data_IF_397497339649
#
_entry.id   IF_397497339649
#
_cell.length_a   1.000
_cell.length_b   1.000
_cell.length_c   1.000
_cell.angle_alpha   90.00
_cell.angle_beta   90.00
_cell.angle_gamma   90.00
#
_symmetry.space_group_name_H-M   'P 1'
#
loop_
_entity.id
_entity.type
_entity.pdbx_description
1 polymer ?
#
# COMPACT_ATOMS: atom_id res chain seq x y z
N UNK A 1 0.11 -0.39 14.90
CA UNK A 1 0.54 -1.17 14.23
C UNK A 1 0.66 -0.33 13.03
N UNK A 2 2.01 -0.58 12.03
CA UNK A 2 2.50 0.03 11.11
C UNK A 2 1.79 -0.66 10.06
N UNK A 3 1.39 0.13 8.80
CA UNK A 3 1.03 -0.39 7.65
C UNK A 3 2.24 -0.74 6.97
N UNK A 4 1.97 -2.41 6.13
CA UNK A 4 3.52 -2.38 5.30
C UNK A 4 3.35 -1.76 4.11
N UNK A 5 4.56 -2.00 3.22
CA UNK A 5 4.73 -1.24 1.95
C UNK A 5 4.27 -2.43 1.13
N UNK A 6 3.63 -1.39 -0.27
CA UNK A 6 3.39 -2.39 -0.85
C UNK A 6 3.84 -1.60 -2.12
N UNK A 7 5.41 -1.78 -3.16
CA UNK A 7 5.60 -1.34 -4.41
C UNK A 7 4.71 -1.56 -5.53
N UNK A 8 4.50 -0.39 -5.90
CA UNK A 8 3.83 0.03 -7.64
C UNK A 8 5.26 -0.57 -8.44
N UNK A 9 4.68 -1.27 -9.39
CA UNK A 9 5.90 -2.09 -10.42
C UNK A 9 5.72 -1.06 -11.74
N UNK A 10 4.45 -0.86 -12.19
CA UNK A 10 4.04 0.37 -12.76
C UNK A 10 3.46 1.80 -12.13
N UNK A 11 3.88 2.81 -12.93
CA UNK A 11 3.39 4.02 -12.37
C UNK A 11 1.78 4.25 -12.52
N UNK A 12 0.85 3.36 -12.96
CA UNK A 12 -0.44 3.52 -13.19
C UNK A 12 -1.21 2.47 -12.26
N UNK A 13 -0.52 1.99 -11.11
CA UNK A 13 -1.07 0.56 -10.20
C UNK A 13 -0.75 1.46 -8.81
N UNK A 14 -0.52 2.89 -8.55
CA UNK A 14 -0.58 3.40 -7.49
C UNK A 14 -2.15 3.10 -6.45
N UNK A 15 -3.17 3.36 -7.22
CA UNK A 15 -4.39 2.87 -6.72
C UNK A 15 -4.41 1.43 -5.90
N UNK A 16 -4.14 0.66 -6.99
CA UNK A 16 -4.25 -1.00 -6.44
C UNK A 16 -3.33 -1.30 -5.15
N UNK A 17 -2.08 -0.61 -5.42
CA UNK A 17 -0.85 -0.86 -4.36
C UNK A 17 -0.97 -0.21 -2.47
N UNK A 18 -1.72 0.87 -2.90
CA UNK A 18 -2.56 1.25 -2.15
C UNK A 18 -3.47 0.65 -1.40
N UNK A 19 -4.42 0.17 -2.10
CA UNK A 19 -5.80 -0.71 -1.42
C UNK A 19 -5.32 -2.14 -0.79
N UNK A 20 -3.61 -2.94 -1.50
CA UNK A 20 -2.89 -3.57 -0.42
C UNK A 20 -2.12 -3.31 0.39
N UNK A 21 -2.16 -2.18 0.86
CA UNK A 21 -1.25 -1.79 1.71
C UNK A 21 -2.40 -1.63 2.81
N UNK A 22 -3.12 -1.22 2.75
CA UNK A 22 -4.80 -1.22 3.73
C UNK A 22 -5.35 -2.36 3.82
N UNK A 23 -5.53 -2.96 3.09
CA UNK A 23 -5.73 -4.87 3.47
C UNK A 23 -4.91 -5.40 4.02
N UNK A 24 -3.97 -5.10 3.65
CA UNK A 24 -2.48 -5.91 4.47
C UNK A 24 -2.57 -5.14 5.95
N UNK A 25 -2.38 -4.12 6.32
CA UNK A 25 -2.72 -3.60 7.81
C UNK A 25 -3.14 -4.07 8.48
N UNK A 26 -4.91 -4.42 8.05
CA UNK A 26 -5.84 -5.45 8.68
C UNK A 26 -5.38 -6.60 8.71
N UNK A 27 -4.76 -7.52 7.65
CA UNK A 27 -4.05 -8.44 7.58
C UNK A 27 -4.84 -9.74 6.74
N UNK A 28 -5.55 -8.86 5.58
CA UNK A 28 -5.55 -9.41 4.30
C UNK A 28 -4.67 -9.12 3.47
N UNK A 29 -3.79 -10.28 3.06
CA UNK A 29 -2.66 -10.52 1.89
C UNK A 29 -3.13 -10.50 0.60
N UNK A 30 -3.22 -9.73 -0.48
CA UNK A 30 -3.77 -10.00 -2.38
C UNK A 30 -3.19 -9.82 -3.01
N UNK A 31 -2.82 -10.45 -4.12
CA UNK A 31 -1.78 -10.12 -4.92
C UNK A 31 -1.95 -8.91 -5.53
N UNK A 32 -0.70 -8.40 -5.87
CA UNK A 32 -1.16 -6.98 -6.68
C UNK A 32 -1.71 -7.18 -8.09
N UNK A 33 -1.88 -8.61 -8.62
CA UNK A 33 -2.34 -8.74 -9.99
C UNK A 33 -3.68 -8.83 -9.92
N UNK A 34 -4.03 -9.85 -8.52
CA UNK A 34 -5.55 -9.50 -8.35
C UNK A 34 -6.26 -8.07 -8.02
N UNK A 35 -5.36 -7.35 -7.24
CA UNK A 35 -5.87 -6.25 -7.24
C UNK A 35 -5.93 -5.03 -8.54
N UNK A 36 -4.86 -5.35 -9.28
CA UNK A 36 -5.19 -4.65 -10.76
C UNK A 36 -6.08 -4.64 -11.44
N UNK A 37 -6.87 -6.12 -11.07
CA UNK A 37 -7.83 -6.05 -11.94
C UNK A 37 -8.85 -6.08 -11.19
N UNK A 38 -9.12 -6.04 -10.25
CA UNK A 38 -10.41 -5.73 -8.86
C UNK A 38 -10.21 -4.25 -8.53
N UNK A 39 -9.60 -3.36 -8.42
CA UNK A 39 -9.34 -2.08 -9.21
C UNK A 39 -9.96 -1.40 -10.64
N UNK A 40 -9.56 -2.02 -11.60
CA UNK A 40 -9.99 -1.37 -12.72
C UNK A 40 -8.93 -1.03 -13.08
N UNK A 41 -7.18 -1.06 -13.17
CA UNK A 41 -6.20 -0.38 -13.39
C UNK A 41 -6.14 -0.46 -15.50
N UNK A 42 -6.34 0.60 -15.42
CA UNK A 42 -6.17 1.08 -17.05
C UNK A 42 -4.51 1.80 -17.28
N UNK A 43 -4.93 2.25 -18.59
CA UNK A 43 -3.71 3.35 -19.45
C UNK A 43 -3.99 4.91 -18.48
N UNK A 44 -5.08 4.79 -18.05
CA UNK A 44 -5.19 6.11 -17.27
C UNK A 44 -4.96 5.94 -15.63
N UNK A 45 -4.53 4.91 -15.31
CA UNK A 45 -4.73 4.49 -13.45
C UNK A 45 -5.80 3.89 -13.47
N UNK A 46 -5.76 4.10 -11.96
CA UNK A 46 -7.45 3.67 -11.14
C UNK A 46 -8.21 4.90 -10.80
N UNK A 47 -9.35 4.73 -11.09
CA UNK A 47 -10.95 6.00 -10.39
C UNK A 47 -11.12 5.63 -8.81
N UNK A 48 -11.32 6.41 -8.46
CA UNK A 48 -11.35 6.21 -6.62
C UNK A 48 -12.78 5.84 -6.36
N UNK A 49 -13.78 5.61 -7.47
CA UNK A 49 -14.93 4.69 -7.01
C UNK A 49 -14.84 3.18 -7.20
N UNK A 50 -13.97 2.88 -8.36
CA UNK A 50 -13.05 1.44 -8.60
C UNK A 50 -12.55 1.18 -6.93
N UNK A 51 -11.33 1.69 -6.79
CA UNK A 51 -11.43 1.55 -5.08
C UNK A 51 -11.78 1.25 -4.46
N UNK A 52 -12.78 1.92 -3.84
CA UNK A 52 -14.19 1.66 -3.15
C UNK A 52 -14.59 0.72 -3.39
N UNK A 53 -14.98 0.40 -5.15
CA UNK A 53 -16.01 -0.91 -5.33
C UNK A 53 -14.96 -2.09 -4.79
N UNK A 54 -14.24 -2.03 -5.13
CA UNK A 54 -12.81 -3.13 -5.01
C UNK A 54 -12.82 -3.32 -3.33
N UNK A 55 -12.47 -2.33 -2.73
CA UNK A 55 -12.19 -2.19 -0.91
C UNK A 55 -13.35 -3.10 -0.98
N UNK A 56 -14.20 -2.61 -0.93
CA UNK A 56 -16.07 -3.82 -0.80
C UNK A 56 -16.49 -5.07 -0.60
N UNK A 57 -15.60 -5.24 -2.48
CA UNK A 57 -15.71 -6.60 -2.54
C UNK A 57 -15.03 -7.34 -1.77
N UNK A 58 -14.06 -6.89 -0.85
CA UNK A 58 -12.97 -7.41 0.14
C UNK A 58 -13.29 -7.20 1.07
N UNK A 59 -15.02 -6.99 1.58
CA UNK A 59 -15.37 -6.94 2.89
C UNK A 59 -15.12 -5.82 3.79
N UNK A 60 -14.22 -4.62 3.19
CA UNK A 60 -14.18 -3.23 4.10
C UNK A 60 -15.68 -2.87 3.62
N UNK A 61 -15.57 -1.44 4.63
CA UNK A 61 -16.55 -0.60 4.80
C UNK A 61 -15.48 0.50 4.50
N UNK A 62 -15.92 1.46 2.97
CA UNK A 62 -15.00 2.27 2.42
C UNK A 62 -16.19 3.07 1.89
N UNK A 63 -15.52 4.33 1.97
CA UNK A 63 -16.29 6.00 1.99
C UNK A 63 -15.31 6.30 1.73
N UNK A 64 -15.26 7.66 0.20
CA UNK A 64 -15.04 8.87 -0.52
C UNK A 64 -15.07 9.83 0.22
N UNK A 65 -14.57 10.54 0.87
CA UNK A 65 -14.53 11.98 1.72
C UNK A 65 -13.90 13.00 1.33
N UNK A 66 -14.27 14.44 1.04
CA UNK A 66 -13.91 15.77 1.32
C UNK A 66 -13.31 16.24 2.28
N UNK A 67 -12.15 16.37 2.97
CA UNK A 67 -12.08 17.15 4.10
C UNK A 67 -10.47 18.43 3.90
N UNK A 68 -10.31 18.90 4.53
CA UNK A 68 -9.16 19.35 5.47
C UNK A 68 -8.14 19.09 5.93
N UNK A 69 -7.01 19.26 6.15
CA UNK A 69 -5.88 18.61 7.16
C UNK A 69 -5.92 18.54 8.49
N UNK A 70 -6.91 19.55 8.76
CA UNK A 70 -7.38 19.69 10.31
C UNK A 70 -8.47 18.46 10.39
N UNK A 71 -9.26 18.13 9.92
CA UNK A 71 -10.15 16.78 10.04
C UNK A 71 -9.30 15.64 9.42
N UNK A 72 -8.58 15.45 8.76
CA UNK A 72 -7.79 14.50 8.48
C UNK A 72 -6.84 13.95 9.82
N UNK A 73 -6.66 14.80 10.53
CA UNK A 73 -5.67 14.48 11.31
C UNK A 73 -6.19 13.93 12.65
N UNK A 74 -8.20 14.04 13.04
CA UNK A 74 -9.14 13.30 13.26
C UNK A 74 -9.42 11.71 12.51
N UNK A 75 -8.73 11.21 11.31
CA UNK A 75 -9.25 9.95 10.44
C UNK A 75 -8.31 8.86 11.02
N UNK A 76 -8.61 7.96 11.41
CA UNK A 76 -8.08 6.91 11.76
C UNK A 76 -7.47 6.19 10.45
N UNK A 77 -6.03 6.24 10.94
CA UNK A 77 -5.23 4.88 10.01
C UNK A 77 -5.39 3.69 9.87
N UNK A 78 -4.99 3.20 8.87
CA UNK A 78 -4.94 3.58 7.57
C UNK A 78 -6.06 4.74 6.77
N UNK A 79 -5.75 5.12 5.95
CA UNK A 79 -6.57 5.97 4.58
C UNK A 79 -5.61 6.10 3.26
N UNK A 80 -6.54 5.96 2.24
CA UNK A 80 -5.86 6.43 1.26
C UNK A 80 -6.21 7.82 0.81
N UNK A 81 -5.28 8.74 -0.01
CA UNK A 81 -5.10 10.00 0.09
C UNK A 81 -5.08 10.29 -1.59
N UNK A 82 -5.86 11.02 -1.83
CA UNK A 82 -5.56 11.09 -3.38
C UNK A 82 -4.82 12.55 -3.64
N UNK A 83 -3.77 12.51 -4.35
CA UNK A 83 -2.29 13.30 -3.85
C UNK A 83 -1.88 13.70 -5.12
N UNK A 84 -1.65 15.20 -5.18
CA UNK A 84 -1.09 16.06 -6.09
C UNK A 84 -1.73 15.78 -7.40
N UNK A 85 -3.22 15.73 -7.78
CA UNK A 85 -4.45 15.35 -9.03
C UNK A 85 -4.09 13.99 -9.63
N UNK A 86 -2.86 13.22 -9.30
CA UNK A 86 -2.63 12.05 -10.06
C UNK A 86 -2.18 11.15 -9.61
N UNK A 87 -1.74 10.53 -8.17
CA UNK A 87 -1.26 9.63 -7.76
C UNK A 87 -2.29 9.42 -6.02
N UNK A 88 -1.98 8.08 -5.64
CA UNK A 88 -2.45 7.68 -4.49
C UNK A 88 -1.78 7.44 -3.45
N UNK A 89 -1.61 7.66 -2.35
CA UNK A 89 -0.98 7.37 -1.35
C UNK A 89 -1.42 6.80 0.06
N UNK A 90 -1.02 6.29 1.23
CA UNK A 90 -1.50 5.67 2.02
C UNK A 90 -0.67 6.61 3.02
N UNK A 91 -2.81 7.28 3.92
CA UNK A 91 -1.89 8.03 5.56
C UNK A 91 -1.83 7.37 6.46
N UNK A 92 -0.18 7.32 7.00
CA UNK A 92 -0.23 6.76 8.12
C UNK A 92 -0.06 7.36 9.62
N UNK A 93 -0.67 8.52 9.61
CA UNK A 93 -0.96 9.33 11.03
C UNK A 93 -0.10 10.25 10.71
N UNK A 94 -0.56 11.61 11.41
CA UNK A 94 -0.05 13.06 12.03
C UNK A 94 1.31 12.72 13.30
N UNK A 95 2.32 13.54 12.87
CA UNK A 95 3.12 14.06 14.18
C UNK A 95 4.55 14.47 13.80
N UNK A 96 5.63 14.39 14.56
CA UNK A 96 6.23 15.29 14.69
C UNK A 96 7.92 14.14 14.41
N UNK A 97 8.69 15.21 13.54
CA UNK A 97 10.20 14.61 13.05
C UNK A 97 10.88 15.91 13.27
N UNK A 98 11.76 15.69 14.28
CA UNK A 98 13.15 16.94 13.87
C UNK A 98 12.34 18.38 14.40
N UNK A 99 11.53 18.30 15.27
CA UNK A 99 10.42 19.33 16.12
C UNK A 99 9.71 19.95 14.96
N UNK A 100 9.13 19.60 13.96
CA UNK A 100 8.54 19.88 12.62
C UNK A 100 7.96 19.23 12.83
N UNK A 101 6.03 19.74 12.83
CA UNK A 101 5.19 19.18 12.35
C UNK A 101 4.99 18.92 11.08
N UNK A 102 4.18 17.21 10.81
CA UNK A 102 3.69 16.71 9.12
C UNK A 102 3.15 15.47 9.61
N UNK A 103 3.08 14.93 8.44
CA UNK A 103 2.25 13.58 7.91
C UNK A 103 3.26 12.46 7.91
N UNK A 104 3.10 11.25 8.24
CA UNK A 104 3.38 10.03 7.43
C UNK A 104 2.55 9.39 6.37
N UNK A 105 3.54 9.44 5.06
CA UNK A 105 2.66 8.84 4.29
C UNK A 105 3.49 7.41 3.37
N UNK A 106 2.53 6.38 3.41
CA UNK A 106 3.69 4.85 2.23
C UNK A 106 2.98 5.24 1.07
N UNK A 107 3.79 5.86 0.54
CA UNK A 107 4.02 5.40 -1.15
C UNK A 107 4.15 4.37 -1.96
N UNK A 108 3.18 4.35 -2.54
CA UNK A 108 3.51 3.32 -3.44
C UNK A 108 4.83 3.31 -4.63
N UNK A 109 5.19 4.06 -4.39
CA UNK A 109 6.47 4.74 -5.93
C UNK A 109 7.77 5.28 -4.53
N UNK A 110 7.51 5.66 -3.85
CA UNK A 110 8.96 5.98 -2.60
C UNK A 110 8.83 5.35 -1.26
N UNK A 111 7.76 4.43 -0.93
CA UNK A 111 7.59 3.93 -0.12
C UNK A 111 7.58 4.92 0.97
N UNK A 112 7.77 4.67 2.48
CA UNK A 112 6.84 5.35 3.65
C UNK A 112 8.09 6.69 3.90
N UNK A 113 7.13 7.54 4.00
CA UNK A 113 8.07 8.93 4.17
C UNK A 113 7.44 10.23 5.30
N UNK A 114 7.95 10.63 5.79
CA UNK A 114 7.23 11.72 6.40
C UNK A 114 7.25 13.08 5.68
N UNK A 115 6.23 13.58 5.48
CA UNK A 115 5.87 14.98 4.95
C UNK A 115 5.81 16.09 5.77
N UNK A 116 6.50 17.22 5.62
CA UNK A 116 6.37 18.50 6.69
C UNK A 116 5.23 19.21 6.02
N UNK A 117 4.41 19.51 6.93
CA UNK A 117 2.95 20.64 6.78
C UNK A 117 2.86 21.31 5.82
N UNK A 118 3.99 22.11 5.25
CA UNK A 118 4.16 23.18 4.01
C UNK A 118 3.80 22.20 3.19
N UNK A 119 5.05 21.22 2.97
CA UNK A 119 4.30 20.28 1.45
C UNK A 119 3.47 19.36 1.35
N UNK A 120 2.70 19.19 2.80
CA UNK A 120 1.57 18.20 2.70
C UNK A 120 0.31 19.06 2.03
N UNK A 121 0.42 20.46 2.98
CA UNK A 121 -0.98 21.20 2.05
C UNK A 121 -1.42 21.84 0.81
N UNK A 122 0.35 21.56 0.37
CA UNK A 122 0.43 21.99 -1.17
C UNK A 122 0.29 20.40 -2.51
N UNK A 123 0.59 19.22 -1.37
CA UNK A 123 0.24 18.11 -2.31
C UNK A 123 -1.10 17.48 -1.89
N UNK A 124 -2.07 17.81 -0.98
CA UNK A 124 -3.36 16.79 -0.60
C UNK A 124 -4.14 18.09 -1.26
N UNK A 125 -4.84 16.98 -1.89
CA UNK A 125 -5.89 17.46 -2.53
C UNK A 125 -7.54 17.58 -1.90
N UNK A 126 -7.54 17.12 -0.85
CA UNK A 126 -9.03 17.53 0.15
C UNK A 126 -9.40 15.87 -0.33
N UNK A 127 -9.27 14.68 -0.74
CA UNK A 127 -9.82 13.37 -1.25
C UNK A 127 -8.35 12.17 -0.42
N UNK A 128 -9.86 12.05 0.70
CA UNK A 128 -9.79 11.00 1.34
C UNK A 128 -10.58 9.84 0.92
N UNK A 129 -9.66 8.36 0.84
CA UNK A 129 -10.81 7.04 0.95
C UNK A 129 -10.29 6.91 2.07
N UNK A 130 -11.87 6.96 3.34
CA UNK A 130 -11.60 5.98 4.29
C UNK A 130 -12.06 4.76 4.58
N UNK A 131 -11.20 3.54 4.80
CA UNK A 131 -11.44 2.34 4.90
C UNK A 131 -11.63 1.48 6.44
N UNK A 132 -12.23 0.56 6.33
CA UNK A 132 -11.98 0.03 7.70
C UNK A 132 -13.02 -1.78 7.56
N UNK A 133 -12.06 -2.62 8.33
CA UNK A 133 -12.93 -4.18 8.54
C UNK A 133 -14.32 -4.34 8.41
N UNK A 134 -15.23 -4.38 7.71
CA UNK A 134 -16.76 -4.74 7.66
C UNK A 134 -16.80 -5.87 8.43
N UNK A 135 -18.63 -6.09 8.17
CA UNK A 135 -18.74 -7.39 8.77
C UNK A 135 -18.31 -8.60 8.17
N UNK A 136 -18.16 -8.34 6.31
CA UNK A 136 -17.45 -9.40 5.85
C UNK A 136 -15.85 -9.62 5.59
N UNK A 137 -15.24 -8.75 6.32
CA UNK A 137 -13.86 -8.83 6.28
C UNK A 137 -13.34 -9.80 6.87
N UNK A 138 -12.84 -10.88 6.13
CA UNK A 138 -11.93 -11.59 6.70
C UNK A 138 -10.57 -11.55 6.30
N UNK A 139 -9.23 -11.82 7.39
CA UNK A 139 -8.36 -11.82 7.14
C UNK A 139 -7.59 -13.29 6.74
N UNK A 140 -6.88 -13.06 5.81
CA UNK A 140 -6.39 -14.21 4.99
C UNK A 140 -5.22 -14.36 3.82
N UNK A 141 -5.12 -15.05 3.24
CA UNK A 141 -4.05 -14.90 2.24
C UNK A 141 -2.26 -14.83 2.48
N UNK A 142 -1.55 -14.93 1.66
CA UNK A 142 0.11 -14.94 2.30
C UNK A 142 0.61 -14.05 1.95
N UNK A 143 1.85 -13.37 2.99
CA UNK A 143 2.75 -12.32 2.57
C UNK A 143 3.68 -13.03 2.04
N UNK A 144 4.09 -12.23 0.91
CA UNK A 144 4.88 -12.89 -0.33
C UNK A 144 6.38 -13.26 0.46
N UNK A 145 7.09 -14.20 0.44
CA UNK A 145 8.10 -14.62 1.37
C UNK A 145 8.96 -15.02 0.30
N UNK A 146 10.33 -14.95 0.22
CA UNK A 146 11.49 -16.10 -0.11
C UNK A 146 11.75 -17.18 0.09
N UNK A 147 11.73 -17.58 1.37
CA UNK A 147 11.48 -18.48 2.34
C UNK A 147 10.63 -19.83 1.59
N UNK A 148 9.41 -19.47 1.41
CA UNK A 148 9.00 -20.50 0.75
C UNK A 148 9.16 -20.93 -0.91
N UNK A 149 9.47 -19.85 -1.18
CA UNK A 149 9.64 -20.11 -2.97
C UNK A 149 11.32 -20.69 -3.44
N UNK A 150 12.46 -20.65 -2.57
CA UNK A 150 13.94 -21.03 -2.06
C UNK A 150 13.81 -22.38 -2.70
N UNK A 151 12.92 -23.77 -1.71
CA UNK A 151 13.68 -24.94 -2.00
C UNK A 151 12.85 -25.35 -3.26
N UNK A 152 11.80 -25.01 -4.04
CA UNK A 152 11.04 -24.90 -5.32
C UNK A 152 12.30 -24.35 -6.67
N UNK A 153 13.23 -23.44 -6.33
CA UNK A 153 13.73 -22.83 -7.47
C UNK A 153 15.62 -23.59 -7.26
N UNK A 154 15.67 -24.32 -5.77
CA UNK A 154 16.91 -24.90 -5.45
C UNK A 154 16.91 -26.20 -6.21
N UNK A 155 15.49 -27.07 -6.20
CA UNK A 155 15.65 -28.32 -6.28
C UNK A 155 16.18 -28.95 -7.68
N UNK A 156 16.64 -27.48 -8.63
CA UNK A 156 17.56 -28.24 -9.94
C UNK A 156 18.60 -28.00 -10.24
N UNK A 157 19.31 -27.04 -8.96
CA UNK A 157 20.68 -26.35 -8.80
C UNK A 157 21.50 -27.03 -7.05
N UNK A 158 20.67 -28.03 -6.83
CA UNK A 158 21.00 -28.26 -5.45
C UNK A 158 22.57 -29.33 -5.22
N UNK A 159 23.20 -29.72 -5.99
CA UNK A 159 24.01 -30.49 -5.81
C UNK A 159 24.96 -29.08 -6.93
N UNK A 160 25.35 -28.63 -7.32
CA UNK A 160 26.07 -27.52 -8.24
C UNK A 160 26.25 -26.33 -6.95
N UNK A 161 25.82 -26.03 -5.98
CA UNK A 161 25.57 -25.07 -5.09
C UNK A 161 26.36 -24.81 -4.17
N UNK A 162 26.65 -26.12 -3.27
CA UNK A 162 27.70 -26.36 -2.94
C UNK A 162 29.49 -26.24 -3.48
N UNK A 163 29.31 -26.81 -4.76
CA UNK A 163 30.87 -26.86 -5.50
C UNK A 163 31.08 -25.66 -6.10
N UNK A 164 30.00 -24.61 -6.27
CA UNK A 164 30.44 -23.56 -6.51
C UNK A 164 31.06 -22.56 -5.38
N UNK A 165 30.31 -22.42 -4.15
CA UNK A 165 30.80 -21.97 -2.68
C UNK A 165 32.48 -22.15 -2.43
N UNK A 166 32.25 -23.98 -2.69
CA UNK A 166 33.24 -24.31 -2.16
C UNK A 166 34.72 -23.78 -3.25
N UNK A 167 34.24 -23.90 -4.58
CA UNK A 167 35.43 -22.97 -5.54
C UNK A 167 35.11 -21.28 -5.24
N UNK A 168 34.54 -20.94 -4.82
CA UNK A 168 34.35 -19.28 -4.79
C UNK A 168 35.44 -18.95 -3.25
N UNK A 169 35.54 -20.15 -2.28
CA UNK A 169 36.34 -19.67 -1.20
C UNK A 169 37.82 -20.38 -1.27
N UNK A 170 38.30 -20.55 -2.26
CA UNK A 170 39.95 -20.82 -2.49
C UNK A 170 40.30 -20.01 -3.66
#
# INVERSE_FOLDING_TARGET
>A
MRTPTVLQMEAVECGAASLAMVLAHYGRHVPLEELRIACGVSRDGSRASNLLKAARGYGLTAKGMQMDTAALAEVKAPAILFWEFNHYVVYDGTGRRLGRRGVYVNDPGKGRRFVPMEEFDASFTGVVLVLEPGEGFARGGRRPGIRGALPARLRGTAGALPVAVLASLL
#
